data_IF_896332630693
#
_entry.id   IF_896332630693
#
_cell.length_a   1.000
_cell.length_b   1.000
_cell.length_c   1.000
_cell.angle_alpha   90.00
_cell.angle_beta   90.00
_cell.angle_gamma   90.00
#
_symmetry.space_group_name_H-M   'P 1'
#
loop_
_entity.id
_entity.type
_entity.pdbx_description
1 polymer ?
#
# COMPACT_ATOMS: atom_id res chain seq x y z
N UNK A 1 -5.54 9.59 12.87
CA UNK A 1 -5.10 9.33 11.28
C UNK A 1 -4.64 7.70 11.57
N UNK A 2 -5.01 6.69 10.80
CA UNK A 2 -4.26 5.58 11.43
C UNK A 2 -4.54 4.57 10.56
N UNK A 3 -4.02 3.78 9.77
CA UNK A 3 -4.07 2.95 8.65
C UNK A 3 -4.67 1.43 8.95
N UNK A 4 -5.12 1.22 8.54
CA UNK A 4 -5.88 -0.47 9.37
C UNK A 4 -4.88 -1.40 8.88
N UNK A 5 -4.15 -2.88 9.51
CA UNK A 5 -3.27 -3.48 9.29
C UNK A 5 -4.21 -5.29 9.53
N UNK A 6 -3.94 -6.09 8.70
CA UNK A 6 -4.39 -7.13 8.70
C UNK A 6 -4.10 -7.65 9.94
N UNK A 7 -5.06 -8.46 9.73
CA UNK A 7 -4.68 -10.03 11.29
C UNK A 7 -3.60 -10.24 10.45
N UNK A 8 -3.08 -10.98 9.53
CA UNK A 8 -1.70 -11.79 9.28
C UNK A 8 -0.77 -11.19 9.04
N UNK A 9 -0.99 -9.73 9.03
CA UNK A 9 0.32 -8.93 8.96
C UNK A 9 0.50 -8.72 10.42
N UNK A 10 -0.19 -8.09 11.31
CA UNK A 10 -0.34 -8.44 13.13
C UNK A 10 0.36 -9.39 13.62
N UNK A 11 -0.17 -10.94 13.32
CA UNK A 11 0.76 -12.08 13.92
C UNK A 11 1.88 -12.18 13.40
N UNK A 12 1.98 -11.97 11.94
CA UNK A 12 3.47 -12.14 11.85
C UNK A 12 4.48 -11.46 12.75
N UNK A 13 4.17 -9.87 12.69
CA UNK A 13 4.89 -9.19 13.51
C UNK A 13 5.04 -9.46 14.83
N UNK A 14 3.95 -10.07 15.68
CA UNK A 14 4.15 -10.28 17.01
C UNK A 14 4.54 -12.32 16.89
N UNK A 15 4.95 -12.98 16.07
CA UNK A 15 5.31 -14.15 16.50
C UNK A 15 6.34 -14.42 15.27
N UNK A 16 6.32 -14.31 14.02
CA UNK A 16 6.98 -14.98 13.27
C UNK A 16 8.10 -14.12 12.31
N UNK A 17 8.26 -13.01 12.41
CA UNK A 17 8.73 -12.10 11.67
C UNK A 17 8.65 -10.48 11.82
N UNK A 18 9.13 -10.04 10.64
CA UNK A 18 8.92 -8.37 10.80
C UNK A 18 8.09 -8.01 9.70
N UNK A 19 7.64 -6.64 9.92
CA UNK A 19 6.70 -5.76 8.60
C UNK A 19 7.68 -5.98 7.56
N UNK A 20 8.83 -5.73 7.17
CA UNK A 20 9.43 -5.88 6.12
C UNK A 20 9.34 -6.87 5.42
N UNK A 21 9.65 -8.34 6.19
CA UNK A 21 9.54 -9.63 6.02
C UNK A 21 8.12 -9.94 5.13
N UNK A 22 7.41 -9.13 5.78
CA UNK A 22 5.44 -9.84 5.48
C UNK A 22 5.16 -9.53 4.35
N UNK A 23 5.49 -8.24 3.73
CA UNK A 23 5.72 -7.34 2.61
C UNK A 23 6.49 -7.33 1.77
N UNK A 24 7.23 -8.39 1.60
CA UNK A 24 8.77 -8.06 1.11
C UNK A 24 7.94 -8.73 -0.56
N UNK A 25 8.73 -7.99 -1.34
CA UNK A 25 8.14 -7.98 -2.68
C UNK A 25 7.10 -8.13 -3.18
N UNK A 26 5.80 -6.65 -2.18
CA UNK A 26 4.68 -6.28 -1.90
C UNK A 26 4.76 -5.31 -3.19
N UNK A 27 3.45 -4.78 -3.18
CA UNK A 27 2.69 -3.85 -4.10
C UNK A 27 1.56 -2.88 -3.14
N UNK A 28 1.79 -1.32 -3.98
CA UNK A 28 0.49 -0.61 -3.71
C UNK A 28 -0.36 -1.13 -4.84
N UNK A 29 -1.39 -1.08 -4.28
CA UNK A 29 -2.99 -1.00 -5.55
C UNK A 29 -3.47 -0.02 -4.67
N UNK A 30 -3.88 0.86 -6.14
CA UNK A 30 -4.64 2.19 -5.18
C UNK A 30 -6.58 1.88 -5.85
N UNK A 31 -7.29 2.05 -5.60
CA UNK A 31 -8.91 1.83 -5.71
C UNK A 31 -9.52 3.15 -5.93
N UNK A 32 -10.87 2.76 -6.38
CA UNK A 32 -11.62 3.87 -6.30
C UNK A 32 -13.06 3.61 -4.93
N UNK A 33 -13.86 4.27 -4.64
CA UNK A 33 -14.77 3.93 -3.23
C UNK A 33 -13.92 4.36 -1.97
N UNK A 34 -14.65 3.82 -1.03
CA UNK A 34 -14.33 4.23 0.53
C UNK A 34 -13.62 3.12 0.68
N UNK A 35 -12.64 3.58 1.93
CA UNK A 35 -11.84 1.57 2.17
C UNK A 35 -12.73 0.71 2.67
N UNK A 36 -12.48 -0.38 2.57
CA UNK A 36 -12.84 -1.24 3.27
C UNK A 36 -12.92 -1.29 4.91
N UNK A 37 -13.81 -1.76 5.54
CA UNK A 37 -14.34 -1.98 7.29
C UNK A 37 -12.86 -2.55 7.37
N UNK A 38 -11.93 -3.62 7.49
CA UNK A 38 -10.83 -4.09 7.44
C UNK A 38 -9.99 -4.59 6.40
N UNK A 39 -8.47 -4.37 6.58
CA UNK A 39 -7.72 -4.77 5.84
C UNK A 39 -7.76 -6.54 5.51
N UNK A 40 -8.19 -7.15 5.87
CA UNK A 40 -8.79 -8.49 6.13
C UNK A 40 -10.45 -8.75 5.22
N UNK A 41 -10.82 -8.03 4.77
CA UNK A 41 -11.85 -7.50 3.55
C UNK A 41 -11.80 -8.03 2.36
N UNK A 42 -12.01 -8.63 1.42
CA UNK A 42 -12.10 -8.12 -0.23
C UNK A 42 -11.97 -7.04 -0.72
N UNK A 43 -10.97 -6.21 -1.44
CA UNK A 43 -10.63 -5.54 -2.66
C UNK A 43 -12.21 -5.12 -3.15
N UNK A 44 -12.55 -4.07 -2.87
CA UNK A 44 -13.75 -3.14 -3.45
C UNK A 44 -13.40 -1.78 -4.17
N UNK A 45 -14.46 -1.59 -5.20
CA UNK A 45 -14.42 -0.85 -5.87
C UNK A 45 -13.33 -1.08 -7.25
N UNK A 46 -13.21 -0.08 -8.45
CA UNK A 46 -12.23 -0.13 -9.61
C UNK A 46 -10.58 -0.48 -8.96
N UNK A 47 -9.69 -1.10 -9.28
CA UNK A 47 -8.10 -0.88 -9.30
C UNK A 47 -8.15 0.15 -10.38
N UNK A 48 -6.96 1.37 -9.88
CA UNK A 48 -6.67 2.43 -10.24
C UNK A 48 -5.43 2.42 -11.08
N UNK A 49 -4.56 1.62 -10.36
CA UNK A 49 -3.15 1.45 -10.54
C UNK A 49 -2.43 0.58 -9.16
N UNK A 50 -1.77 -0.01 -10.12
CA UNK A 50 -0.71 -1.07 -9.06
C UNK A 50 0.74 -0.22 -9.07
N UNK A 51 1.41 -0.31 -7.97
CA UNK A 51 2.41 0.92 -8.01
C UNK A 51 3.81 -0.18 -7.45
N UNK A 52 4.84 -0.58 -7.75
CA UNK A 52 6.09 -1.31 -7.80
C UNK A 52 6.84 -0.43 -8.18
N UNK A 53 8.46 -1.04 -7.69
CA UNK A 53 9.53 -0.87 -8.65
C UNK A 53 9.65 -0.44 -9.92
N UNK A 54 9.83 0.43 -10.45
CA UNK A 54 10.13 0.87 -11.75
C UNK A 54 8.44 0.86 -12.57
N UNK A 55 7.59 0.21 -11.79
CA UNK A 55 6.12 -0.42 -12.54
C UNK A 55 6.56 -1.47 -13.51
N UNK A 56 7.63 -2.39 -13.13
CA UNK A 56 7.82 -3.27 -13.50
C UNK A 56 7.08 -5.00 -13.40
N UNK A 57 5.90 -4.63 -12.32
CA UNK A 57 4.95 -5.45 -11.44
C UNK A 57 5.82 -6.51 -10.76
N UNK A 58 7.15 -6.75 -10.42
CA UNK A 58 7.76 -7.77 -9.49
C UNK A 58 7.76 -7.30 -8.30
N UNK A 59 6.75 -5.95 -7.62
CA UNK A 59 6.76 -5.94 -6.41
C UNK A 59 7.84 -4.65 -6.16
N UNK A 60 8.00 -4.13 -4.73
CA UNK A 60 9.11 -3.17 -4.25
C UNK A 60 9.54 -3.69 -2.61
N UNK A 61 10.50 -3.36 -2.15
CA UNK A 61 11.09 -3.49 -0.97
C UNK A 61 10.87 -2.43 -0.34
N UNK A 62 10.76 -2.43 1.26
CA UNK A 62 11.30 -1.23 2.15
C UNK A 62 12.62 -1.95 2.84
N UNK A 63 13.31 -0.88 2.90
CA UNK A 63 14.48 0.11 3.35
C UNK A 63 14.80 -0.88 4.84
N UNK A 64 15.89 -1.92 4.66
CA UNK A 64 16.41 -2.72 5.48
C UNK A 64 16.58 -1.90 7.39
N UNK A 65 16.50 -0.54 7.34
CA UNK A 65 17.01 0.42 7.98
C UNK A 65 15.59 0.54 8.56
N UNK A 66 15.27 0.82 9.92
CA UNK A 66 13.94 1.61 10.48
C UNK A 66 14.58 2.77 11.68
N UNK A 67 13.77 3.63 11.69
CA UNK A 67 14.44 5.24 11.93
C UNK A 67 12.99 5.73 13.11
N UNK A 68 13.01 5.64 14.32
CA UNK A 68 12.34 6.50 15.06
C UNK A 68 11.18 5.67 15.21
N UNK A 69 10.79 4.21 14.76
CA UNK A 69 9.22 3.59 14.30
C UNK A 69 9.31 3.68 13.01
N UNK A 70 9.87 4.34 11.98
CA UNK A 70 9.42 4.69 10.69
C UNK A 70 10.44 3.68 9.43
N UNK A 71 9.42 3.01 9.03
CA UNK A 71 10.00 2.22 7.66
C UNK A 71 10.17 2.58 6.47
N UNK A 72 11.06 3.55 5.58
CA UNK A 72 10.15 4.22 4.28
C UNK A 72 10.69 2.91 3.27
N UNK A 73 10.25 3.57 2.14
CA UNK A 73 10.72 2.97 0.39
C UNK A 73 12.14 2.84 -0.01
N UNK A 74 12.67 1.92 -0.13
CA UNK A 74 14.68 1.83 -0.39
C UNK A 74 14.39 3.40 -1.65
N UNK A 75 15.44 4.17 -1.35
CA UNK A 75 15.71 5.77 -1.58
C UNK A 75 15.76 5.73 -2.79
N UNK A 76 16.45 4.60 -3.23
CA UNK A 76 16.73 4.33 -4.68
C UNK A 76 16.19 3.90 -5.70
N UNK A 77 14.76 3.23 -5.36
CA UNK A 77 13.70 2.64 -6.02
C UNK A 77 12.75 3.60 -6.02
N UNK A 78 12.93 3.85 -7.64
CA UNK A 78 11.02 4.78 -8.27
C UNK A 78 10.13 4.01 -8.47
N UNK A 79 9.36 4.01 -7.42
CA UNK A 79 8.10 3.56 -7.44
C UNK A 79 6.82 4.47 -8.18
N UNK A 80 6.43 3.48 -9.12
CA UNK A 80 5.27 3.73 -9.75
C UNK A 80 4.48 2.87 -10.19
N UNK A 81 3.35 3.21 -11.16
CA UNK A 81 2.58 2.32 -12.07
C UNK A 81 1.67 3.18 -13.22
N UNK A 82 1.90 2.47 -13.89
CA UNK A 82 0.58 3.08 -15.16
C UNK A 82 -0.61 3.07 -14.64
N UNK A 83 -1.34 3.68 -14.67
CA UNK A 83 -3.00 3.88 -14.34
C UNK A 83 -3.80 2.56 -15.35
N UNK A 84 -4.16 1.78 -14.60
CA UNK A 84 -5.25 0.64 -15.22
C UNK A 84 -6.28 1.35 -15.59
N UNK A 85 -7.24 2.57 -15.08
CA UNK A 85 -8.38 2.86 -15.65
C UNK A 85 -8.48 4.36 -14.77
N UNK A 86 -9.35 5.32 -15.64
CA UNK A 86 -9.74 6.24 -15.30
C UNK A 86 -10.88 6.64 -13.88
N UNK A 87 -10.61 7.32 -12.68
CA UNK A 87 -11.31 7.66 -11.45
C UNK A 87 -10.79 8.54 -10.46
N UNK A 88 -11.23 8.63 -9.38
CA UNK A 88 -10.85 9.23 -8.66
C UNK A 88 -10.37 8.05 -7.59
N UNK A 89 -8.80 8.48 -7.05
CA UNK A 89 -8.17 7.41 -5.81
C UNK A 89 -9.17 7.94 -4.62
N UNK A 90 -9.84 6.84 -3.97
CA UNK A 90 -10.35 6.91 -2.41
C UNK A 90 -9.46 6.18 -1.55
N UNK A 91 -9.17 5.45 -1.93
CA UNK A 91 -8.28 3.89 -1.06
C UNK A 91 -6.82 3.57 -1.28
N UNK A 92 -5.91 2.77 -0.50
CA UNK A 92 -4.94 2.09 -1.20
C UNK A 92 -4.77 1.05 -0.48
N UNK A 93 -3.91 -0.07 -1.06
CA UNK A 93 -3.47 -1.09 0.25
C UNK A 93 -2.18 -1.44 -0.11
N UNK A 94 -1.24 -1.91 0.47
CA UNK A 94 -0.58 -2.56 0.15
C UNK A 94 -0.28 -3.66 1.04
N UNK A 95 -0.22 -4.65 -0.15
CA UNK A 95 -0.54 -6.01 0.04
C UNK A 95 1.37 -6.76 0.03
N UNK A 96 1.45 -8.00 0.70
CA UNK A 96 2.39 -9.03 0.22
C UNK A 96 1.95 -9.54 -1.31
N UNK A 97 2.99 -9.74 -1.73
CA UNK A 97 3.45 -10.46 -2.74
C UNK A 97 2.77 -11.78 -3.37
N UNK A 98 1.89 -12.62 -2.67
CA UNK A 98 0.83 -13.77 -2.74
C UNK A 98 -0.37 -13.18 -2.74
N UNK A 99 -0.76 -11.95 -2.37
CA UNK A 99 -1.56 -11.75 -2.01
C UNK A 99 -2.91 -11.02 -3.33
N UNK A 100 -4.24 -12.54 -3.26
CA UNK A 100 -4.73 -12.15 -4.35
C UNK A 100 -6.03 -11.39 -4.51
N UNK A 101 -5.62 -10.68 -3.01
CA UNK A 101 -7.43 -9.30 -3.50
C UNK A 101 -9.00 -9.82 -2.74
N UNK A 102 -8.65 -11.00 -2.56
CA UNK A 102 -10.03 -11.52 -1.75
C UNK A 102 -9.83 -11.13 -0.27
N UNK A 103 -11.15 -11.91 0.55
CA UNK A 103 -10.90 -11.52 1.94
C UNK A 103 -9.70 -12.54 2.15
N UNK A 104 -8.94 -12.31 3.31
CA UNK A 104 -8.72 -13.21 4.06
C UNK A 104 -8.00 -12.28 5.30
N UNK A 105 -7.66 -13.66 6.17
CA UNK A 105 -7.12 -13.19 7.88
C UNK A 105 -5.37 -13.47 7.62
N UNK A 106 -5.01 -14.15 6.67
CA UNK A 106 -3.63 -14.59 6.94
C UNK A 106 -2.59 -13.86 5.75
N UNK A 107 -3.32 -13.05 5.00
CA UNK A 107 -2.64 -12.18 4.17
C UNK A 107 -2.02 -11.31 4.54
N UNK A 108 -0.86 -10.64 4.82
CA UNK A 108 -0.05 -9.18 5.58
C UNK A 108 -0.38 -7.87 4.01
N UNK A 109 -1.29 -7.24 4.78
CA UNK A 109 -1.83 -6.05 4.21
C UNK A 109 -1.74 -5.38 5.08
N UNK A 110 -1.41 -3.64 4.58
CA UNK A 110 -1.95 -2.55 5.16
C UNK A 110 -3.11 -1.77 3.98
N UNK A 111 -3.76 -0.96 4.62
CA UNK A 111 -4.75 0.05 4.00
C UNK A 111 -4.90 1.36 4.51
N UNK A 112 -4.90 2.36 3.81
CA UNK A 112 -5.48 3.61 4.43
C UNK A 112 -5.90 4.52 3.34
N UNK A 113 -6.61 5.87 3.48
CA UNK A 113 -7.51 6.67 2.43
C UNK A 113 -6.61 7.35 1.71
N UNK A 114 -6.98 7.42 0.52
CA UNK A 114 -6.35 8.11 -0.31
C UNK A 114 -6.74 9.75 -0.37
N UNK A 115 -5.97 10.66 -0.60
CA UNK A 115 -6.45 12.23 -0.73
C UNK A 115 -5.66 13.11 -1.10
N UNK A 116 -5.84 14.21 -1.07
CA UNK A 116 -4.66 15.30 -1.40
C UNK A 116 -4.00 16.25 -0.59
N UNK A 117 -4.87 15.97 0.75
CA UNK A 117 -3.94 15.99 1.87
C UNK A 117 -4.70 15.40 3.31
N UNK A 118 -4.40 15.11 4.62
CA UNK A 118 -5.30 14.89 5.68
C UNK A 118 -5.16 13.62 5.46
N UNK A 119 -5.20 12.50 4.30
CA UNK A 119 -4.75 10.94 4.61
C UNK A 119 -3.82 10.17 4.56
N UNK A 120 -3.83 8.89 4.92
CA UNK A 120 -2.82 7.74 5.19
C UNK A 120 -1.91 7.92 3.71
N UNK A 121 -2.33 8.19 2.53
CA UNK A 121 -1.87 8.63 1.47
C UNK A 121 -2.06 9.69 0.79
N UNK A 122 -1.18 10.07 0.63
CA UNK A 122 -1.49 11.86 -0.19
C UNK A 122 -0.56 11.65 -1.20
N UNK A 123 -1.65 12.24 -2.60
CA UNK A 123 -1.53 12.42 -3.98
C UNK A 123 -1.58 14.07 -4.40
N UNK A 124 -0.80 14.53 -5.81
CA UNK A 124 -0.87 15.63 -6.06
C UNK A 124 -2.01 15.87 -6.59
N UNK A 125 -2.99 14.96 -6.90
CA UNK A 125 -4.24 14.73 -7.36
C UNK A 125 -5.03 13.21 -7.42
N UNK A 126 -5.98 12.81 -6.73
CA UNK A 126 -7.04 12.06 -6.32
C UNK A 126 -7.83 11.56 -7.96
N UNK A 127 -7.72 12.45 -8.93
CA UNK A 127 -7.98 12.31 -10.61
C UNK A 127 -7.16 11.56 -11.20
N UNK A 128 -7.05 10.23 -11.27
CA UNK A 128 -6.28 9.30 -12.31
C UNK A 128 -7.01 9.10 -13.61
N UNK A 129 -6.22 9.23 -14.24
CA UNK A 129 -6.30 9.43 -15.87
C UNK A 129 -5.35 7.37 -16.47
N UNK A 130 -6.26 6.96 -17.05
CA UNK A 130 -6.18 5.63 -17.37
C UNK A 130 -4.67 5.84 -18.66
N UNK A 131 -3.32 5.05 -18.48
CA UNK A 131 -2.07 5.30 -19.07
C UNK A 131 -0.96 6.38 -18.55
N UNK A 132 -1.87 7.21 -17.82
CA UNK A 132 -1.01 8.11 -17.30
C UNK A 132 0.06 7.22 -16.15
N UNK A 133 1.04 7.61 -16.40
CA UNK A 133 2.11 7.23 -15.21
C UNK A 133 1.58 7.68 -13.94
N UNK A 134 1.50 7.25 -12.68
CA UNK A 134 1.54 7.77 -11.15
C UNK A 134 2.67 7.55 -10.48
N UNK A 135 3.20 8.55 -9.98
CA UNK A 135 4.75 8.10 -8.91
C UNK A 135 4.03 8.05 -7.91
N UNK A 136 5.03 7.31 -7.06
CA UNK A 136 4.82 7.73 -5.68
C UNK A 136 6.33 8.18 -4.95
N UNK A 137 7.00 9.12 -4.85
CA UNK A 137 8.40 9.63 -4.38
C UNK A 137 8.39 8.95 -3.05
N UNK A 138 7.58 9.49 -2.40
CA UNK A 138 7.39 9.04 -0.32
C UNK A 138 6.42 7.75 -0.46
N UNK A 139 6.81 6.82 0.13
CA UNK A 139 6.41 6.03 1.25
C UNK A 139 6.82 5.80 1.82
N UNK A 140 6.00 5.24 3.44
CA UNK A 140 6.54 5.24 4.62
C UNK A 140 5.17 4.90 5.38
N UNK A 141 5.88 3.75 6.68
CA UNK A 141 5.36 2.80 7.58
C UNK A 141 5.55 3.38 9.09
N UNK A 142 4.95 4.04 9.36
CA UNK A 142 5.17 4.65 10.94
C UNK A 142 4.41 4.01 12.37
N UNK A 143 4.67 3.21 13.23
CA UNK A 143 4.10 2.19 14.34
C UNK A 143 3.97 3.45 14.96
N UNK A 144 2.62 3.40 15.62
CA UNK A 144 2.22 4.59 16.65
C UNK A 144 2.93 4.39 17.91
N UNK A 145 3.47 6.18 18.22
CA UNK A 145 3.67 6.38 19.23
C UNK A 145 2.70 7.43 19.57
N UNK A 146 2.58 6.94 21.10
CA UNK A 146 1.61 7.98 21.92
C UNK A 146 0.81 8.93 21.65
#
# INVERSE_FOLDING_TARGET
>A
MTYKVSTGLRNQMLVTGSLRAALLNGKIRIFTGSEPASADAAETGTLLCEIDKDGAGAGFNLDTTAVDGIVAKVVADVLKGTNLATGTAGYYRHVGSADTGASSATEPRIQGRVSTSGAEMNLGSTALVSGIEQPLDEYSINLPTF
#
